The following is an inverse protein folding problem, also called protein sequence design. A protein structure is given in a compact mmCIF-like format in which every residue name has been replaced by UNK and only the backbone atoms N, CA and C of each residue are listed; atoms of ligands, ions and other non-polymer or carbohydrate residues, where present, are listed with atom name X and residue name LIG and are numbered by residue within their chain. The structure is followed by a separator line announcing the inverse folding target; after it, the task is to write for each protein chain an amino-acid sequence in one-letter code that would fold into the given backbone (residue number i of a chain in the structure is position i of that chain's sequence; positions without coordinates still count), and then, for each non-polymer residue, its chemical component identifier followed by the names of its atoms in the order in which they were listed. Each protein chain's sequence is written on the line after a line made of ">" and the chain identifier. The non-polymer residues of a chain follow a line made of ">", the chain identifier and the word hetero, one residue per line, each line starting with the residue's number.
data_IF_456251974357
#
_entry.id   IF_456251974357
#
_cell.length_a   1.000
_cell.length_b   1.000
_cell.length_c   1.000
_cell.angle_alpha   90.00
_cell.angle_beta   90.00
_cell.angle_gamma   90.00
#
_symmetry.space_group_name_H-M   'P 1'
#
loop_
_entity.id
_entity.type
_entity.pdbx_description
1 polymer ?
#
# COMPACT_ATOMS: atom_id res chain seq x y z
N UNK A 1 10.24 22.48 30.83
CA UNK A 1 10.08 23.04 29.75
C UNK A 1 10.36 21.85 28.61
N UNK A 2 9.33 22.25 27.79
CA UNK A 2 9.33 20.48 26.69
C UNK A 2 10.58 21.05 25.36
N UNK A 3 11.58 20.15 25.49
CA UNK A 3 12.24 20.46 24.78
C UNK A 3 11.22 20.57 23.51
N UNK A 4 11.53 21.10 22.37
CA UNK A 4 10.80 21.04 20.58
C UNK A 4 11.40 20.14 19.87
N UNK A 5 10.73 19.32 19.65
CA UNK A 5 10.46 18.06 18.28
C UNK A 5 11.39 18.80 16.83
N UNK A 6 12.35 17.46 17.11
CA UNK A 6 12.87 17.74 15.44
C UNK A 6 12.64 17.70 14.55
N UNK A 7 12.33 18.44 13.51
CA UNK A 7 11.84 18.63 12.19
C UNK A 7 12.51 17.10 11.55
N UNK A 8 11.15 15.91 10.86
CA UNK A 8 11.70 15.44 10.21
C UNK A 8 11.78 15.70 8.54
N UNK A 9 12.29 14.81 7.88
CA UNK A 9 12.51 15.15 6.31
C UNK A 9 12.08 13.71 6.00
N UNK A 10 11.52 13.79 4.16
CA UNK A 10 10.79 12.90 3.13
C UNK A 10 11.04 11.88 3.75
N UNK A 11 10.60 10.38 2.79
CA UNK A 11 11.05 9.05 2.77
C UNK A 11 11.80 8.71 1.65
N UNK A 12 12.05 9.89 0.82
CA UNK A 12 12.43 9.44 -0.09
C UNK A 12 13.82 9.64 -0.52
N UNK A 13 14.67 9.67 0.33
CA UNK A 13 16.18 10.13 1.16
C UNK A 13 16.08 8.50 1.55
N UNK A 14 15.52 7.99 1.94
CA UNK A 14 15.39 6.45 3.08
C UNK A 14 15.77 5.48 1.82
N UNK A 15 15.08 5.17 0.67
CA UNK A 15 15.33 4.29 0.00
C UNK A 15 16.88 4.75 -0.63
N UNK A 16 17.25 5.69 -0.75
CA UNK A 16 18.50 5.99 -1.49
C UNK A 16 19.49 5.41 -0.17
N UNK A 17 19.61 5.65 0.86
CA UNK A 17 20.25 4.96 1.83
C UNK A 17 20.58 3.60 2.19
N UNK A 18 19.35 3.18 1.71
CA UNK A 18 19.75 1.49 2.08
C UNK A 18 20.07 0.72 0.66
N UNK A 19 19.75 1.56 -0.32
CA UNK A 19 20.20 1.14 -1.97
C UNK A 19 21.72 1.36 -1.99
N UNK A 20 22.43 2.31 -1.44
CA UNK A 20 23.98 2.61 -1.09
C UNK A 20 24.76 1.69 -0.50
N UNK A 21 23.97 1.13 0.48
CA UNK A 21 25.08 0.24 1.46
C UNK A 21 24.29 -1.39 1.40
N UNK A 22 23.32 -1.68 0.71
CA UNK A 22 23.54 -2.91 0.17
C UNK A 22 24.50 -3.62 -0.88
N UNK A 23 25.26 -2.56 -1.49
CA UNK A 23 26.53 -2.73 -2.22
C UNK A 23 27.67 -2.85 -1.36
N UNK A 24 28.00 -2.72 0.48
CA UNK A 24 28.90 -2.43 1.07
C UNK A 24 29.47 -3.78 1.66
N UNK A 25 29.51 -4.93 1.11
CA UNK A 25 30.05 -5.96 1.42
C UNK A 25 31.18 -5.83 2.30
N UNK A 26 31.72 -5.41 2.96
CA UNK A 26 32.63 -5.09 4.23
C UNK A 26 32.25 -4.57 5.44
N UNK A 27 30.78 -4.80 5.42
CA UNK A 27 30.15 -4.24 6.48
C UNK A 27 29.43 -5.59 7.32
N UNK A 28 30.28 -6.02 8.34
CA UNK A 28 29.49 -7.29 9.60
C UNK A 28 28.04 -7.31 9.71
N UNK A 29 27.16 -8.49 9.57
CA UNK A 29 25.51 -8.26 9.69
C UNK A 29 25.16 -7.29 11.48
N UNK A 30 25.87 -7.52 12.05
CA UNK A 30 25.88 -6.41 13.48
C UNK A 30 26.49 -5.42 12.96
N UNK A 31 26.95 -4.46 12.29
CA UNK A 31 27.37 -3.18 12.27
C UNK A 31 26.55 -2.46 11.31
N UNK A 32 25.49 -3.58 10.09
CA UNK A 32 25.05 -3.27 9.03
C UNK A 32 23.39 -2.75 10.35
N UNK A 33 23.26 -3.71 11.22
CA UNK A 33 22.07 -3.69 12.23
C UNK A 33 22.34 -2.83 12.97
N UNK A 34 23.34 -2.22 13.38
CA UNK A 34 24.15 -0.62 14.06
C UNK A 34 23.69 0.38 13.80
N UNK A 35 24.18 0.50 12.35
CA UNK A 35 24.04 1.26 11.23
C UNK A 35 22.49 1.68 11.31
N UNK A 36 21.73 0.82 10.56
CA UNK A 36 20.50 0.65 10.61
C UNK A 36 19.56 1.36 11.63
N UNK A 37 19.79 0.79 12.96
CA UNK A 37 19.12 1.81 14.22
C UNK A 37 19.36 2.82 14.16
N UNK A 38 20.53 3.21 14.11
CA UNK A 38 21.61 4.66 14.02
C UNK A 38 21.21 5.83 13.23
N UNK A 39 20.94 5.24 12.29
CA UNK A 39 20.69 5.95 10.64
C UNK A 39 19.02 6.56 10.45
N UNK A 40 18.15 5.17 10.87
CA UNK A 40 16.70 5.39 10.92
C UNK A 40 15.87 6.16 11.79
N UNK A 41 15.28 6.60 11.33
CA UNK A 41 14.07 7.17 12.55
C UNK A 41 13.30 5.83 12.49
N UNK A 42 13.22 5.19 13.64
CA UNK A 42 12.37 3.87 13.36
C UNK A 42 11.31 4.77 13.96
N UNK A 43 9.73 4.54 13.34
CA UNK A 43 9.02 5.61 13.69
C UNK A 43 8.25 4.15 14.68
N UNK A 44 8.42 4.01 15.80
CA UNK A 44 7.61 3.45 16.39
C UNK A 44 6.40 3.96 17.17
N UNK A 45 5.10 3.75 16.37
CA UNK A 45 3.93 4.46 17.01
C UNK A 45 4.21 3.51 18.52
N UNK A 46 3.76 3.86 19.72
CA UNK A 46 3.22 4.03 20.96
C UNK A 46 1.90 2.86 20.45
N UNK A 47 1.42 3.19 19.61
CA UNK A 47 -0.30 2.57 19.15
C UNK A 47 -0.30 1.45 18.31
N UNK A 48 0.74 1.16 17.40
CA UNK A 48 0.50 0.14 16.81
C UNK A 48 -0.55 -0.78 16.32
N UNK A 49 -0.91 -1.39 17.83
CA UNK A 49 -2.19 -2.46 17.40
C UNK A 49 -3.29 -1.69 17.11
N UNK A 50 -3.84 -0.22 17.73
CA UNK A 50 -4.64 0.69 17.06
C UNK A 50 -4.76 0.50 15.66
N UNK A 51 -3.74 1.23 15.44
CA UNK A 51 -3.59 2.00 13.77
C UNK A 51 -3.11 0.63 12.51
N UNK A 52 -2.59 -0.58 13.23
CA UNK A 52 -3.26 -2.56 12.04
C UNK A 52 -4.85 -2.29 12.51
N UNK A 53 -5.32 -2.35 13.56
CA UNK A 53 -6.80 -2.59 13.39
C UNK A 53 -8.09 -1.32 12.83
N UNK A 54 -7.51 -0.32 13.19
CA UNK A 54 -8.09 0.20 12.04
C UNK A 54 -8.05 0.13 10.65
N UNK A 55 -6.63 -0.14 10.20
CA UNK A 55 -6.41 -0.28 8.68
C UNK A 55 -6.89 -1.24 8.36
N UNK A 56 -6.71 -2.46 9.11
CA UNK A 56 -7.26 -3.83 8.82
C UNK A 56 -9.19 -3.48 8.16
N UNK A 57 -9.53 -2.76 9.48
CA UNK A 57 -11.15 -2.35 9.28
C UNK A 57 -11.21 -1.35 7.71
N UNK A 58 -10.74 -0.63 7.32
CA UNK A 58 -11.02 -0.01 6.61
C UNK A 58 -10.90 -0.69 5.28
N UNK A 59 -9.53 -1.70 5.24
CA UNK A 59 -9.59 -2.69 4.13
C UNK A 59 -10.34 -3.74 3.85
N UNK A 60 -11.51 -3.80 5.04
CA UNK A 60 -12.32 -4.95 5.14
C UNK A 60 -13.39 -4.85 3.64
N UNK A 61 -13.77 -6.13 3.30
CA UNK A 61 -14.54 -6.44 2.58
C UNK A 61 -15.45 -4.98 2.43
N UNK A 62 -16.37 -5.32 3.92
CA UNK A 62 -17.68 -4.62 4.26
C UNK A 62 -17.32 -2.86 3.84
N UNK A 63 -15.94 -2.77 4.13
CA UNK A 63 -15.68 -0.98 4.05
C UNK A 63 -15.63 -1.02 2.29
N UNK A 64 -14.94 -1.92 1.70
CA UNK A 64 -14.67 -1.70 0.42
C UNK A 64 -16.15 -1.60 -0.76
N UNK A 65 -16.99 -2.49 -0.25
CA UNK A 65 -18.20 -2.44 -0.72
C UNK A 65 -18.49 -1.47 -0.38
N UNK A 66 -18.83 -0.82 0.90
CA UNK A 66 -19.79 0.33 1.29
C UNK A 66 -19.32 1.51 0.38
N UNK A 67 -17.76 1.77 0.17
CA UNK A 67 -17.11 2.34 -0.26
C UNK A 67 -17.99 2.98 -1.98
N UNK A 68 -16.96 1.81 -2.98
CA UNK A 68 -16.83 1.68 -4.12
C UNK A 68 -18.02 0.97 -4.90
N UNK A 69 -18.88 -0.22 -4.18
CA UNK A 69 -19.99 -1.18 -4.28
C UNK A 69 -21.06 0.20 -5.77
N UNK A 70 -21.94 -0.22 -6.68
CA UNK A 70 -22.37 0.82 -7.66
C UNK A 70 -21.90 2.13 -8.33
N UNK A 71 -20.52 2.10 -8.03
CA UNK A 71 -19.36 3.39 -8.32
C UNK A 71 -19.15 3.16 -9.53
N UNK A 72 -18.80 4.45 -10.01
CA UNK A 72 -17.32 4.57 -11.19
C UNK A 72 -16.03 4.51 -10.91
N UNK A 73 -15.40 3.76 -10.88
CA UNK A 73 -13.80 3.17 -10.82
C UNK A 73 -12.87 3.45 -12.47
N UNK A 74 -11.66 3.84 -11.98
CA UNK A 74 -10.45 3.43 -12.83
C UNK A 74 -9.45 2.40 -11.90
N UNK A 75 -9.55 1.22 -12.80
CA UNK A 75 -8.29 0.34 -12.33
C UNK A 75 -7.08 0.73 -13.06
N UNK A 76 -5.69 1.20 -12.32
CA UNK A 76 -4.66 1.48 -12.57
C UNK A 76 -3.66 0.25 -12.64
N UNK A 77 -2.47 0.03 -12.94
CA UNK A 77 -1.44 -0.54 -12.93
C UNK A 77 -0.16 0.39 -12.50
N UNK A 78 0.30 0.59 -11.40
CA UNK A 78 1.14 1.37 -10.87
C UNK A 78 2.60 0.07 -11.30
N UNK A 79 3.06 1.00 -12.58
CA UNK A 79 4.69 0.54 -12.68
C UNK A 79 6.03 0.51 -11.27
N UNK A 80 6.93 -0.12 -11.87
CA UNK A 80 8.02 -0.28 -10.93
C UNK A 80 8.65 1.59 -10.72
N UNK A 81 8.65 2.41 -12.01
CA UNK A 81 8.98 3.88 -12.32
C UNK A 81 8.15 4.80 -11.29
N UNK A 82 6.84 4.31 -10.77
CA UNK A 82 5.58 5.19 -10.46
C UNK A 82 5.01 5.60 -11.26
N UNK A 83 5.01 5.56 -12.54
CA UNK A 83 3.89 5.25 -13.81
C UNK A 83 3.06 4.85 -13.52
N UNK A 84 1.89 5.68 -13.75
CA UNK A 84 0.47 4.74 -13.96
C UNK A 84 -0.08 4.93 -14.95
N UNK A 85 -1.03 3.24 -15.56
CA UNK A 85 -1.86 3.26 -16.32
C UNK A 85 -2.97 2.73 -15.95
N UNK A 86 -3.93 3.79 -16.83
CA UNK A 86 -5.23 2.83 -16.77
C UNK A 86 -5.58 1.58 -17.67
N UNK A 87 -6.02 0.81 -16.76
CA UNK A 87 -5.85 -0.53 -17.13
C UNK A 87 -7.34 -0.81 -18.05
N UNK A 88 -8.74 0.00 -16.63
CA UNK A 88 -9.66 -0.22 -17.32
C UNK A 88 -10.61 0.98 -16.47
N UNK A 89 -11.71 1.30 -17.40
CA UNK A 89 -12.83 1.87 -16.64
C UNK A 89 -14.11 1.44 -16.76
N UNK A 90 -14.62 1.55 -15.46
CA UNK A 90 -16.06 1.17 -15.50
C UNK A 90 -16.61 0.62 -13.81
N UNK A 91 -18.01 0.23 -13.79
CA UNK A 91 -18.59 0.31 -12.74
C UNK A 91 -18.10 -0.70 -11.64
N UNK A 92 -17.91 -0.72 -10.51
CA UNK A 92 -17.63 -1.58 -9.48
C UNK A 92 -18.62 -2.32 -8.69
N UNK A 93 -19.15 -3.21 -9.75
CA UNK A 93 -20.02 -3.95 -8.70
C UNK A 93 -20.08 -4.28 -7.37
N UNK A 94 -18.93 -5.22 -7.44
CA UNK A 94 -18.80 -5.25 -5.38
C UNK A 94 -17.26 -5.50 -5.81
N UNK A 95 -16.73 -6.16 -4.43
CA UNK A 95 -15.42 -7.03 -4.03
C UNK A 95 -15.86 -8.21 -3.51
N UNK A 96 -15.45 -9.17 -3.72
CA UNK A 96 -15.13 -10.52 -3.12
C UNK A 96 -14.35 -10.97 -2.59
N UNK A 97 -14.44 -11.88 -1.38
CA UNK A 97 -13.24 -12.54 -0.96
C UNK A 97 -12.80 -13.49 -1.81
N UNK A 98 -11.37 -13.89 -2.24
CA UNK A 98 -10.21 -13.82 -2.93
C UNK A 98 -10.21 -15.77 -2.08
N UNK A 99 -10.62 -16.69 -3.08
CA UNK A 99 -10.53 -18.18 -2.10
C UNK A 99 -8.71 -18.00 -1.54
N UNK A 100 -7.99 -17.79 -2.24
CA UNK A 100 -6.50 -18.28 -2.06
C UNK A 100 -5.99 -16.94 -1.01
N UNK A 101 -6.08 -15.35 -1.36
CA UNK A 101 -5.57 -14.68 -0.80
C UNK A 101 -6.36 -13.33 -0.89
N UNK A 102 -6.00 -12.17 -0.03
CA UNK A 102 -7.07 -10.87 -0.77
C UNK A 102 -8.11 -10.63 -1.38
N UNK A 103 -8.78 -9.96 -2.24
CA UNK A 103 -9.90 -9.47 -2.65
C UNK A 103 -10.27 -9.72 -3.88
N UNK A 104 -10.96 -10.01 -5.03
CA UNK A 104 -11.46 -9.84 -6.07
C UNK A 104 -12.33 -8.67 -6.65
N UNK A 105 -12.12 -7.77 -7.41
CA UNK A 105 -12.94 -6.57 -7.49
C UNK A 105 -13.47 -7.21 -8.42
N UNK A 106 -14.65 -7.08 -8.69
CA UNK A 106 -15.72 -7.43 -10.22
C UNK A 106 -16.30 -6.06 -10.88
N UNK A 107 -15.72 -5.83 -11.79
CA UNK A 107 -15.88 -4.50 -12.84
C UNK A 107 -17.36 -5.17 -14.09
N UNK A 108 -18.30 -4.14 -14.40
CA UNK A 108 -19.11 -5.26 -14.77
C UNK A 108 -18.85 -4.21 -16.68
N UNK A 109 -19.57 -5.12 -17.58
CA UNK A 109 -19.90 -5.14 -19.02
C UNK A 109 -18.45 -6.31 -19.78
N UNK A 110 -17.47 -6.76 -19.11
CA UNK A 110 -16.32 -7.63 -19.08
C UNK A 110 -16.08 -8.48 -18.30
N UNK A 111 -17.60 -9.00 -17.39
CA UNK A 111 -17.08 -10.24 -16.68
C UNK A 111 -15.76 -10.45 -15.85
N UNK A 112 -15.15 -9.41 -15.86
CA UNK A 112 -13.89 -9.45 -15.28
C UNK A 112 -13.05 -9.03 -14.13
N UNK A 113 -12.42 -10.54 -13.31
CA UNK A 113 -12.39 -10.58 -12.12
C UNK A 113 -10.82 -10.00 -11.93
N UNK A 114 -10.48 -9.22 -11.00
CA UNK A 114 -9.36 -8.52 -10.98
C UNK A 114 -9.07 -9.11 -8.78
N UNK A 115 -7.95 -9.71 -8.70
CA UNK A 115 -7.75 -10.10 -7.73
C UNK A 115 -6.13 -9.42 -7.16
N UNK A 116 -6.88 -8.72 -6.26
CA UNK A 116 -5.37 -7.97 -5.38
C UNK A 116 -6.16 -8.52 -3.91
N UNK A 117 -4.51 -7.70 -3.07
CA UNK A 117 -3.83 -7.85 -1.89
C UNK A 117 -4.14 -6.20 -1.90
N UNK A 118 -5.26 -5.31 -0.80
CA UNK A 118 -5.35 -4.06 -0.81
C UNK A 118 -4.15 -3.94 0.77
N UNK A 119 -3.51 -2.86 0.24
CA UNK A 119 -2.49 -2.35 1.46
C UNK A 119 -2.56 -1.41 2.34
N UNK A 120 -3.34 -0.33 1.23
CA UNK A 120 -3.38 0.89 1.59
C UNK A 120 -4.63 1.82 0.86
N UNK A 121 -5.80 2.67 1.90
CA UNK A 121 -6.61 3.64 1.39
C UNK A 121 -6.62 5.24 1.94
N UNK A 122 -6.88 5.88 0.67
CA UNK A 122 -6.83 7.43 0.79
C UNK A 122 -7.71 7.70 2.13
N UNK A 123 -7.11 8.74 2.55
CA UNK A 123 -7.39 9.54 3.49
C UNK A 123 -9.45 9.83 3.66
N UNK A 124 -9.35 9.58 1.89
CA UNK A 124 -10.78 10.65 1.80
C UNK A 124 -11.68 8.95 1.48
N UNK A 125 -10.80 8.13 1.48
CA UNK A 125 -11.87 6.40 0.96
C UNK A 125 -12.41 7.05 0.00
N UNK A 126 -11.78 7.72 -1.24
CA UNK A 126 -11.67 7.60 -2.51
C UNK A 126 -10.60 7.01 -3.90
N UNK A 127 -9.95 6.26 -3.23
CA UNK A 127 -8.73 5.33 -3.71
C UNK A 127 -8.16 4.36 -2.73
N UNK A 128 -8.04 3.26 -3.11
CA UNK A 128 -7.05 2.17 -2.73
C UNK A 128 -5.91 1.81 -3.42
N UNK A 129 -5.21 1.14 -3.15
CA UNK A 129 -3.61 0.47 -3.70
C UNK A 129 -3.76 -0.90 -3.04
N UNK A 130 -3.09 -1.79 -3.77
CA UNK A 130 -2.91 -3.23 -3.21
C UNK A 130 -1.86 -4.00 -4.35
N UNK A 131 -1.23 -5.31 -4.04
CA UNK A 131 -0.84 -5.91 -5.11
C UNK A 131 -1.43 -6.93 -5.96
N UNK A 132 -1.20 -7.22 -6.78
CA UNK A 132 -2.08 -8.64 -7.55
C UNK A 132 -1.99 -9.89 -6.61
N UNK A 133 -0.55 -10.23 -6.53
CA UNK A 133 -0.09 -11.21 -5.57
C UNK A 133 0.75 -11.50 -5.02
N UNK A 134 0.91 -12.48 -3.78
CA UNK A 134 1.59 -12.28 -2.69
C UNK A 134 3.39 -12.30 -2.57
N UNK A 135 4.03 -12.71 -3.44
CA UNK A 135 4.94 -11.99 -4.01
C UNK A 135 5.39 -10.48 -3.74
N UNK A 136 4.22 -9.68 -4.31
CA UNK A 136 4.05 -8.29 -4.68
C UNK A 136 4.59 -7.53 -5.74
N UNK A 137 4.95 -8.49 -6.70
CA UNK A 137 5.19 -7.90 -8.27
C UNK A 137 5.00 -6.82 -8.76
N UNK A 138 3.63 -7.16 -8.96
CA UNK A 138 2.57 -5.85 -9.43
C UNK A 138 1.66 -5.10 -8.42
N UNK A 139 1.43 -3.80 -8.85
CA UNK A 139 0.19 -2.86 -7.94
C UNK A 139 -0.69 -2.21 -8.76
N UNK A 140 -1.83 -2.63 -8.07
CA UNK A 140 -3.02 -2.05 -8.80
C UNK A 140 -3.56 -0.92 -7.96
N UNK A 141 -3.92 -0.03 -8.55
CA UNK A 141 -4.98 1.51 -7.98
C UNK A 141 -6.26 1.15 -8.46
N UNK A 142 -7.35 1.60 -7.37
CA UNK A 142 -8.31 1.45 -7.68
C UNK A 142 -8.80 3.04 -7.49
N UNK A 143 -9.46 3.95 -8.06
CA UNK A 143 -10.19 5.42 -8.10
C UNK A 143 -10.69 5.19 -8.81
N UNK A 144 -12.24 6.28 -7.66
CA UNK A 144 -13.59 6.53 -7.98
C UNK A 144 -13.43 7.55 -9.07
N UNK A 145 -14.60 7.41 -9.79
CA UNK A 145 -14.21 8.72 -11.21
C UNK A 145 -15.05 9.93 -10.65
#
# INVERSE_FOLDING_TARGET
>A
MLAKNPRTVPASNFMSTLAANVGNLGLTDSQFRELFRNTQAIVIYDDCERIEKELKEKLSLNNLNRIFAGKEIILKNVCANGTTMGLVMGQCIRFENHPGFGVTLVITELERRYTLLPDSISKLSDKIEGFTSKDKLDRYRIELV
#
